data_IF_479351187096
#
_entry.id   IF_479351187096
#
_cell.length_a   1.000
_cell.length_b   1.000
_cell.length_c   1.000
_cell.angle_alpha   90.00
_cell.angle_beta   90.00
_cell.angle_gamma   90.00
#
_symmetry.space_group_name_H-M   'P 1'
#
loop_
_entity.id
_entity.type
_entity.pdbx_description
1 polymer ?
#
# COMPACT_ATOMS: atom_id res chain seq x y z
N UNK A 1 1.06 -26.79 -2.37
CA UNK A 1 0.32 -25.55 -1.55
C UNK A 1 1.73 -24.67 -1.20
N UNK A 2 2.08 -24.08 -1.84
CA UNK A 2 3.02 -22.74 -1.43
C UNK A 2 2.11 -22.21 0.07
N UNK A 3 2.99 -22.64 1.25
CA UNK A 3 3.14 -21.92 2.45
C UNK A 3 3.98 -20.74 2.49
N UNK A 4 3.02 -19.35 2.75
CA UNK A 4 3.54 -18.07 2.81
C UNK A 4 3.79 -17.68 4.09
N UNK A 5 4.71 -17.18 4.85
CA UNK A 5 5.03 -16.87 5.96
C UNK A 5 5.21 -15.74 6.20
N UNK A 6 4.35 -15.02 7.13
CA UNK A 6 4.41 -13.51 7.57
C UNK A 6 5.96 -13.35 8.03
N UNK A 7 6.30 -11.68 7.60
CA UNK A 7 7.68 -11.27 8.22
C UNK A 7 6.99 -9.89 9.00
N UNK A 8 7.03 -10.59 10.51
CA UNK A 8 6.55 -9.31 11.42
C UNK A 8 7.64 -7.96 10.94
N UNK A 9 6.62 -7.00 11.19
CA UNK A 9 7.40 -5.72 11.05
C UNK A 9 7.27 -4.98 12.33
N UNK A 10 8.35 -4.54 12.76
CA UNK A 10 9.12 -4.12 13.98
C UNK A 10 9.09 -2.38 14.09
N UNK A 11 8.91 -1.81 12.71
CA UNK A 11 8.79 -0.35 12.97
C UNK A 11 8.62 -0.01 11.34
N UNK A 12 8.10 1.31 11.01
CA UNK A 12 7.97 2.45 10.04
C UNK A 12 8.84 3.30 10.23
N UNK A 13 9.19 4.16 8.95
CA UNK A 13 9.36 5.23 9.00
C UNK A 13 9.26 5.94 7.87
N UNK A 14 8.26 7.37 7.59
CA UNK A 14 7.15 7.35 6.76
C UNK A 14 7.83 8.94 6.28
N UNK A 15 7.49 9.03 5.04
CA UNK A 15 7.84 10.57 4.28
C UNK A 15 7.30 11.35 4.77
N UNK A 16 5.76 11.19 5.66
CA UNK A 16 5.09 12.11 6.11
C UNK A 16 4.14 11.37 7.40
N UNK A 17 3.32 12.15 8.41
CA UNK A 17 2.98 11.47 9.03
C UNK A 17 3.33 10.54 10.09
N UNK A 18 4.14 10.59 10.41
CA UNK A 18 5.32 9.31 11.01
C UNK A 18 4.61 9.12 12.37
N UNK A 19 3.71 9.45 13.03
CA UNK A 19 3.10 9.26 14.11
C UNK A 19 2.12 8.33 14.33
N UNK A 20 1.50 7.97 12.88
CA UNK A 20 0.41 7.79 12.25
C UNK A 20 1.14 6.26 11.70
N UNK A 21 1.92 6.16 11.36
CA UNK A 21 2.88 5.40 10.35
C UNK A 21 2.68 3.29 11.12
N UNK A 22 2.47 3.38 12.28
CA UNK A 22 2.04 1.95 12.96
C UNK A 22 0.54 1.88 12.46
N UNK A 23 -0.39 2.93 11.70
CA UNK A 23 -1.71 2.80 11.13
C UNK A 23 -1.69 1.81 9.86
N UNK A 24 -0.57 1.68 9.76
CA UNK A 24 -0.55 0.78 8.06
C UNK A 24 -0.20 -0.91 8.33
N UNK A 25 0.13 -1.23 10.08
CA UNK A 25 0.24 -2.21 10.47
C UNK A 25 -0.35 -2.88 11.62
N UNK A 26 -1.45 -2.16 11.53
CA UNK A 26 -1.83 -2.57 13.25
C UNK A 26 -2.70 -3.32 13.08
N UNK A 27 -3.45 -4.26 11.96
CA UNK A 27 -4.40 -5.28 11.91
C UNK A 27 -5.47 -4.57 12.31
N UNK A 28 -5.60 -3.27 12.02
CA UNK A 28 -7.14 -2.69 12.25
C UNK A 28 -7.40 -1.97 10.58
N UNK A 29 -8.20 -2.13 10.11
CA UNK A 29 -9.30 -2.15 8.93
C UNK A 29 -9.73 -0.66 8.74
N UNK A 30 -9.52 -0.68 10.19
CA UNK A 30 -10.98 0.64 10.15
C UNK A 30 -10.01 2.24 10.40
N UNK A 31 -8.26 1.67 10.55
CA UNK A 31 -7.41 2.80 10.96
C UNK A 31 -6.47 2.65 9.52
N UNK A 32 -5.61 3.78 8.96
CA UNK A 32 -4.70 3.97 7.59
C UNK A 32 -3.94 5.16 8.17
N UNK A 33 -2.71 4.77 7.32
CA UNK A 33 -1.40 5.57 7.64
C UNK A 33 -1.58 6.40 6.39
N UNK A 34 -1.76 7.54 6.11
CA UNK A 34 -1.44 8.42 4.71
C UNK A 34 -0.84 9.27 4.44
N UNK A 35 0.04 9.54 3.36
CA UNK A 35 1.48 11.02 3.52
C UNK A 35 0.34 12.31 3.24
N UNK A 36 1.35 13.75 3.30
CA UNK A 36 0.47 14.86 3.32
C UNK A 36 -0.31 15.54 1.74
N UNK A 37 0.08 14.42 0.82
CA UNK A 37 -0.62 14.74 -0.12
C UNK A 37 0.59 15.55 -1.17
N UNK A 38 1.88 15.41 -1.12
CA UNK A 38 3.18 15.38 -1.39
C UNK A 38 3.93 14.26 -2.11
N UNK A 39 4.24 14.12 -3.46
CA UNK A 39 4.71 13.25 -4.00
C UNK A 39 6.59 12.93 -3.36
N UNK A 40 6.78 13.78 -3.31
CA UNK A 40 8.52 13.50 -1.86
C UNK A 40 7.99 13.27 -1.01
N UNK A 41 6.77 13.18 -0.39
CA UNK A 41 6.51 12.56 1.55
C UNK A 41 6.04 11.09 0.54
N UNK A 42 5.68 10.55 -0.40
CA UNK A 42 4.62 9.77 -0.49
C UNK A 42 5.02 8.58 -0.57
N UNK A 43 6.51 8.16 0.29
CA UNK A 43 6.60 6.82 0.90
C UNK A 43 6.56 6.48 1.95
N UNK A 44 6.94 5.40 2.66
CA UNK A 44 6.71 4.22 3.91
C UNK A 44 7.75 3.02 3.73
N UNK A 45 8.61 3.55 4.31
CA UNK A 45 9.65 2.68 4.78
C UNK A 45 9.60 1.25 6.14
N UNK A 46 9.39 0.18 5.79
CA UNK A 46 9.18 -0.34 6.75
C UNK A 46 10.55 -1.43 7.36
N UNK A 47 10.62 -1.86 8.79
CA UNK A 47 11.99 -2.44 9.10
C UNK A 47 11.27 -3.41 9.96
N UNK A 48 11.40 -4.94 8.85
CA UNK A 48 11.07 -6.43 9.29
C UNK A 48 12.06 -7.23 10.23
N UNK A 49 11.24 -7.82 11.63
CA UNK A 49 11.81 -8.14 12.56
C UNK A 49 13.22 -9.50 12.12
N UNK A 50 13.28 -9.66 10.69
CA UNK A 50 14.33 -10.59 10.34
C UNK A 50 14.98 -10.04 8.88
N UNK A 51 15.75 -10.08 8.70
CA UNK A 51 15.77 -10.26 7.41
C UNK A 51 15.18 -11.96 6.38
N UNK A 52 14.52 -11.43 4.96
CA UNK A 52 13.59 -12.22 4.48
C UNK A 52 13.88 -11.73 3.18
N UNK A 53 13.39 -12.60 2.32
CA UNK A 53 12.91 -13.24 1.03
C UNK A 53 11.55 -12.84 0.31
N UNK A 54 11.19 -11.45 0.70
CA UNK A 54 9.52 -11.17 0.59
C UNK A 54 9.52 -11.68 -1.06
N UNK A 55 8.39 -11.76 -1.31
CA UNK A 55 8.25 -12.49 -2.66
C UNK A 55 6.77 -11.94 -3.10
N UNK A 56 6.11 -11.60 -2.06
CA UNK A 56 4.71 -11.31 -1.96
C UNK A 56 4.34 -10.17 -0.66
N UNK A 57 3.83 -8.72 -1.16
CA UNK A 57 3.50 -7.94 -0.37
C UNK A 57 1.59 -7.96 -0.65
N UNK A 58 1.17 -8.43 0.28
CA UNK A 58 -0.48 -8.03 0.72
C UNK A 58 -0.91 -6.58 1.16
N UNK A 59 -1.31 -6.11 0.57
CA UNK A 59 -1.46 -4.67 1.29
C UNK A 59 -2.73 -4.25 0.66
N UNK A 60 -3.71 -3.92 1.29
CA UNK A 60 -5.12 -2.98 1.54
C UNK A 60 -4.84 -1.68 1.48
N UNK A 61 -5.30 -0.87 0.67
CA UNK A 61 -5.16 0.84 0.09
C UNK A 61 -6.18 1.34 0.06
N UNK A 62 -6.78 2.40 0.35
CA UNK A 62 -7.90 2.94 0.91
C UNK A 62 -8.35 3.94 -0.78
N UNK A 63 -9.72 4.44 -0.59
CA UNK A 63 -9.97 5.06 -2.00
C UNK A 63 -9.63 4.55 -4.03
N UNK A 64 -9.48 2.81 -3.53
CA UNK A 64 -9.43 2.08 -5.26
C UNK A 64 -10.35 2.07 -5.83
N UNK A 65 -11.90 2.53 -5.87
CA UNK A 65 -12.61 2.67 -6.19
C UNK A 65 -12.76 3.09 -7.52
N UNK A 66 -11.91 4.05 -7.80
CA UNK A 66 -11.58 5.15 -8.87
C UNK A 66 -9.92 4.84 -9.19
N UNK A 67 -9.24 4.73 -8.16
CA UNK A 67 -7.73 5.16 -8.74
C UNK A 67 -6.74 4.07 -8.83
N UNK A 68 -5.86 4.04 -9.67
CA UNK A 68 -4.81 3.26 -9.58
C UNK A 68 -3.54 3.62 -9.30
N UNK A 69 -2.84 3.28 -8.45
CA UNK A 69 -1.46 3.81 -7.53
C UNK A 69 -0.20 3.31 -8.40
N UNK A 70 0.48 4.49 -9.10
CA UNK A 70 1.56 4.24 -9.56
C UNK A 70 2.67 3.91 -8.55
N UNK A 71 3.06 2.60 -8.35
CA UNK A 71 3.79 2.13 -6.89
C UNK A 71 5.50 1.38 -7.39
N UNK A 72 6.24 1.90 -6.67
CA UNK A 72 7.74 1.03 -6.75
C UNK A 72 8.13 0.87 -5.15
N UNK A 73 8.70 -0.98 -5.44
CA UNK A 73 8.82 -1.53 -3.95
C UNK A 73 10.78 -1.48 -4.16
N UNK A 74 10.93 -1.09 -3.13
CA UNK A 74 12.29 -1.25 -2.80
C UNK A 74 12.74 -1.99 -1.44
N UNK A 75 13.89 -3.09 -2.35
CA UNK A 75 14.17 -3.87 -0.88
C UNK A 75 15.90 -3.40 -0.64
N UNK A 76 16.32 -2.77 0.66
CA UNK A 76 17.44 -1.26 0.50
C UNK A 76 17.11 -0.36 -0.54
N UNK A 77 18.33 -0.33 -1.21
CA UNK A 77 18.08 -0.03 -2.27
C UNK A 77 18.00 -0.46 -3.75
N UNK A 78 17.46 -1.65 -3.78
CA UNK A 78 17.39 -2.18 -4.99
C UNK A 78 15.56 -2.27 -5.30
N UNK A 79 15.19 -1.95 -6.37
CA UNK A 79 14.26 -1.80 -6.83
C UNK A 79 13.75 -3.20 -7.63
N UNK A 80 12.98 -3.45 -6.40
CA UNK A 80 12.56 -4.88 -6.48
C UNK A 80 10.60 -5.03 -7.39
N UNK A 81 9.72 -4.20 -7.21
CA UNK A 81 9.16 -4.34 -7.77
C UNK A 81 8.52 -2.59 -8.66
N UNK A 82 7.73 -2.53 -9.27
CA UNK A 82 7.70 -1.37 -10.24
C UNK A 82 6.12 -1.58 -10.93
N UNK A 83 5.12 -0.74 -10.99
CA UNK A 83 3.41 -1.26 -11.44
C UNK A 83 2.63 -0.09 -11.00
N UNK A 84 1.28 -0.19 -11.87
CA UNK A 84 0.25 0.01 -11.52
C UNK A 84 -0.47 -1.15 -10.87
N UNK A 85 -1.18 -0.84 -9.81
CA UNK A 85 -2.22 -1.61 -8.86
C UNK A 85 -3.06 -1.88 -9.13
N UNK A 86 -3.74 -2.92 -9.33
CA UNK A 86 -5.50 -3.42 -9.62
C UNK A 86 -6.10 -2.46 -8.41
N UNK A 87 -7.68 -2.36 -9.34
CA UNK A 87 -8.63 -1.36 -8.93
C UNK A 87 -9.28 -2.72 -8.04
N UNK A 88 -8.90 -2.94 -6.46
CA UNK A 88 -9.55 -3.98 -6.07
C UNK A 88 -10.61 -3.64 -4.66
N UNK A 89 -11.43 -4.14 -4.32
CA UNK A 89 -12.31 -3.99 -3.18
C UNK A 89 -11.34 -4.13 -1.63
N UNK A 90 -10.42 -5.05 -1.62
CA UNK A 90 -9.78 -5.53 -0.37
C UNK A 90 -8.06 -5.43 -0.60
N UNK A 91 -7.68 -6.72 -0.26
CA UNK A 91 -6.60 -6.70 -0.34
C UNK A 91 -5.73 -6.95 -1.69
N UNK A 92 -4.93 -6.36 -2.23
CA UNK A 92 -4.17 -6.46 -3.60
C UNK A 92 -2.27 -7.30 -2.85
N UNK A 93 -2.02 -8.33 -3.90
CA UNK A 93 -0.85 -9.05 -4.01
C UNK A 93 0.62 -8.25 -4.86
N UNK A 94 1.19 -7.72 -4.88
CA UNK A 94 2.46 -7.27 -5.63
C UNK A 94 3.77 -8.47 -5.56
N UNK A 95 3.12 -9.41 -6.57
CA UNK A 95 4.42 -10.10 -6.48
C UNK A 95 5.83 -10.01 -7.17
N UNK A 96 6.72 -10.29 -5.97
CA UNK A 96 8.81 -10.06 -6.58
C UNK A 96 8.90 -10.98 -7.49
N UNK A 97 9.17 -10.43 -8.48
CA UNK A 97 9.58 -11.94 -9.45
C UNK A 97 10.82 -12.37 -8.53
N UNK A 98 11.83 -11.26 -8.34
CA UNK A 98 13.25 -11.24 -7.89
C UNK A 98 13.34 -10.64 -6.41
N UNK A 99 12.99 -11.51 -5.80
CA UNK A 99 13.31 -11.11 -4.06
C UNK A 99 14.43 -10.88 -3.46
N UNK A 100 14.61 -10.16 -2.67
CA UNK A 100 15.85 -9.56 -2.39
C UNK A 100 15.78 -10.04 -0.87
N UNK A 101 16.92 -10.41 -0.41
CA UNK A 101 17.17 -10.70 1.19
C UNK A 101 17.37 -9.53 1.82
N UNK A 102 16.46 -8.85 2.43
CA UNK A 102 16.65 -7.78 3.56
C UNK A 102 15.67 -7.66 4.45
N UNK A 103 15.60 -6.87 5.68
CA UNK A 103 15.08 -6.67 6.52
C UNK A 103 14.33 -4.55 6.55
N UNK A 104 14.61 -4.54 5.53
CA UNK A 104 14.16 -2.85 4.84
C UNK A 104 13.32 -3.12 3.48
N UNK A 105 11.95 -2.65 3.97
CA UNK A 105 11.12 -2.40 2.59
C UNK A 105 10.70 -1.42 2.48
N UNK A 106 10.72 -0.46 1.52
CA UNK A 106 10.29 1.00 1.06
C UNK A 106 9.13 0.63 -0.25
N UNK A 107 7.86 1.32 0.43
CA UNK A 107 6.61 1.49 -0.19
C UNK A 107 6.70 3.16 -1.37
N UNK A 108 6.32 3.51 -1.99
CA UNK A 108 6.19 4.55 -2.47
C UNK A 108 5.70 4.79 -3.92
N UNK A 109 4.94 5.92 -3.80
CA UNK A 109 4.24 6.42 -5.29
C UNK A 109 5.46 6.93 -6.57
N UNK A 110 5.30 6.27 -6.99
CA UNK A 110 6.62 6.82 -8.60
C UNK A 110 5.82 7.97 -9.05
N UNK A 111 4.60 8.41 -9.31
CA UNK A 111 3.96 9.49 -9.68
C UNK A 111 2.68 9.63 -9.47
N UNK A 112 1.80 10.45 -10.12
CA UNK A 112 0.58 11.12 -10.06
C UNK A 112 -0.44 9.89 -10.18
N UNK A 113 -1.13 9.38 -9.34
CA UNK A 113 -2.24 8.47 -9.15
C UNK A 113 -3.08 8.85 -10.40
N UNK A 114 -3.30 7.83 -11.49
CA UNK A 114 -4.30 8.12 -12.72
C UNK A 114 -5.61 8.21 -12.08
N UNK A 115 -6.29 8.95 -12.47
CA UNK A 115 -7.93 8.86 -12.06
C UNK A 115 -8.60 8.97 -13.60
N UNK A 116 -8.20 7.46 -14.35
CA UNK A 116 -8.82 6.96 -15.57
C UNK A 116 -10.45 6.72 -14.74
N UNK A 117 -11.36 7.51 -14.98
CA UNK A 117 -12.93 7.19 -14.74
C UNK A 117 -12.91 6.20 -15.59
N UNK A 118 -12.85 5.11 -15.46
CA UNK A 118 -13.42 3.87 -16.16
C UNK A 118 -14.59 3.61 -15.40
N UNK A 119 -15.16 3.65 -14.41
CA UNK A 119 -16.22 3.44 -13.63
C UNK A 119 -17.60 5.11 -14.07
N UNK A 120 -17.46 5.29 -15.35
CA UNK A 120 -18.36 6.39 -16.30
C UNK A 120 -19.58 5.89 -15.92
N UNK A 121 -19.90 5.32 -14.87
CA UNK A 121 -21.00 4.63 -14.29
C UNK A 121 -21.43 3.58 -13.58
N UNK A 122 -21.02 3.66 -12.64
CA UNK A 122 -21.39 2.93 -11.42
C UNK A 122 -23.02 3.60 -10.54
N UNK A 123 -24.00 2.85 -11.25
CA UNK A 123 -24.72 3.93 -10.56
C UNK A 123 -24.66 3.45 -8.93
N UNK A 124 -25.37 3.84 -7.98
CA UNK A 124 -25.10 3.99 -6.79
C UNK A 124 -26.68 2.64 -6.87
N UNK A 125 -26.06 1.47 -6.97
CA UNK A 125 -26.05 0.46 -6.36
C UNK A 125 -26.34 0.48 -4.80
N UNK A 126 -27.25 0.83 -4.17
CA UNK A 126 -27.95 0.96 -2.47
C UNK A 126 -27.20 0.17 -1.89
N UNK A 127 -25.58 0.13 -1.21
CA UNK A 127 -25.08 -0.77 -0.70
C UNK A 127 -23.86 -0.47 0.20
N UNK A 128 -24.27 0.62 1.23
CA UNK A 128 -23.68 0.68 2.40
C UNK A 128 -23.37 2.03 2.27
N UNK A 129 -23.06 2.82 3.70
CA UNK A 129 -22.61 4.12 3.64
C UNK A 129 -21.16 4.16 3.07
N UNK A 130 -20.49 4.96 2.66
CA UNK A 130 -19.17 5.12 1.91
C UNK A 130 -18.63 5.37 3.80
N UNK A 131 -17.65 4.59 4.16
CA UNK A 131 -17.00 4.90 5.83
C UNK A 131 -16.24 6.49 5.60
N UNK A 132 -16.04 7.10 6.66
CA UNK A 132 -15.49 8.42 6.66
C UNK A 132 -14.34 8.38 5.99
N UNK A 133 -13.20 7.27 6.09
CA UNK A 133 -11.94 6.79 5.27
C UNK A 133 -11.97 6.75 3.62
N UNK A 134 -13.49 6.82 2.91
CA UNK A 134 -13.46 6.95 1.47
C UNK A 134 -14.07 8.09 1.49
N UNK A 135 -14.79 8.81 2.61
CA UNK A 135 -15.51 10.04 2.22
C UNK A 135 -13.99 11.27 2.03
N UNK A 136 -13.31 10.64 2.75
CA UNK A 136 -11.76 11.57 3.00
C UNK A 136 -11.29 11.31 1.72
N UNK A 137 -10.87 10.18 1.25
CA UNK A 137 -10.12 9.76 0.06
C UNK A 137 -11.20 10.58 -0.89
N UNK A 138 -12.10 10.54 -1.31
CA UNK A 138 -13.15 11.42 -2.50
C UNK A 138 -12.58 12.80 -2.18
N UNK A 139 -12.47 12.84 -1.07
CA UNK A 139 -12.96 14.57 -1.25
C UNK A 139 -10.86 15.57 -1.30
N UNK A 140 -10.37 14.29 -1.02
CA UNK A 140 -8.73 14.78 -1.55
C UNK A 140 -8.56 15.25 -3.16
N UNK A 141 -8.35 16.75 -3.08
CA UNK A 141 -8.10 16.97 -4.60
C UNK A 141 -6.08 16.69 -4.93
N UNK A 142 -5.75 16.61 -4.04
CA UNK A 142 -4.01 15.94 -4.14
C UNK A 142 -4.33 14.14 -5.24
N UNK A 143 -3.30 14.24 -6.42
CA UNK A 143 -3.40 13.20 -7.01
C UNK A 143 -1.35 12.15 -6.67
N UNK A 144 -0.90 12.86 -5.28
CA UNK A 144 -0.10 12.02 -4.70
C UNK A 144 -0.51 11.48 -3.34
N UNK A 145 -1.33 11.26 -3.05
CA UNK A 145 -1.88 10.53 -1.59
C UNK A 145 -1.26 9.08 -1.95
N UNK A 146 -0.59 8.36 -1.00
CA UNK A 146 -0.37 7.13 -0.66
C UNK A 146 -1.66 6.94 0.69
N UNK A 147 -2.16 5.87 0.66
CA UNK A 147 -2.81 6.20 1.48
C UNK A 147 -2.97 4.42 1.90
N UNK A 148 -2.47 3.63 3.20
CA UNK A 148 -2.00 2.47 3.36
C UNK A 148 -2.93 1.95 4.59
N UNK A 149 -4.30 0.99 4.45
CA UNK A 149 -4.92 0.48 5.80
C UNK A 149 -4.53 -0.48 5.96
N UNK A 150 -3.46 -1.17 5.71
CA UNK A 150 -3.14 -2.72 5.60
C UNK A 150 -1.70 -2.78 4.91
N UNK A 151 -0.99 -3.65 5.46
CA UNK A 151 0.31 -4.24 4.98
C UNK A 151 1.13 -5.28 5.44
N UNK A 152 1.15 -6.33 4.67
CA UNK A 152 1.90 -7.41 5.03
C UNK A 152 2.96 -7.94 4.23
N UNK A 153 4.33 -8.42 4.62
CA UNK A 153 5.15 -8.93 4.03
C UNK A 153 5.23 -10.65 4.40
N UNK A 154 5.11 -10.62 3.08
CA UNK A 154 4.66 -12.41 3.07
C UNK A 154 6.24 -13.31 2.32
N UNK A 155 6.91 -14.21 2.97
CA UNK A 155 7.95 -15.27 1.85
C UNK A 155 7.26 -16.52 2.18
N UNK A 156 7.89 -17.17 0.47
CA UNK A 156 7.42 -18.48 0.65
C UNK A 156 8.04 -19.74 1.35
N UNK A 157 7.65 -20.40 1.99
CA UNK A 157 8.23 -21.44 2.40
C UNK A 157 9.25 -22.89 1.46
N UNK A 158 10.23 -22.51 1.55
CA UNK A 158 11.11 -23.36 0.59
C UNK A 158 11.35 -24.92 1.07
#
# INVERSE_FOLDING_TARGET
MDTKHDVAIVSAQAGANQADAVLSYDDNELSEWANDGQLSTAWITYTLAREAEVDDICMKLNGWRSRSYPLEVYAGDKLIWSGNTEKSLGYIHLEIAEPVRTNEITVRLKGSTTDKDVFGQIVEVAGGAANDMERKARKSKSRHNLRIIEIEFLESVR
#
